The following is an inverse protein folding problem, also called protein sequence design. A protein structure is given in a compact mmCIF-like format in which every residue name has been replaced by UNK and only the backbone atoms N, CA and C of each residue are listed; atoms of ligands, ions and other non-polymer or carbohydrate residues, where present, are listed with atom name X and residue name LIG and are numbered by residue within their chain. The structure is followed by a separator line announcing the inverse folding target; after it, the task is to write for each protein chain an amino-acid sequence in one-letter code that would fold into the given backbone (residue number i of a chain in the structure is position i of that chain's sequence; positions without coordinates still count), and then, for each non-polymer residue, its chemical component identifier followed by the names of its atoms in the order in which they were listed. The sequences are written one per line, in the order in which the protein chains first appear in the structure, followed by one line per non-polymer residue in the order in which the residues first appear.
data_IF_744064107737
#
_entry.id   IF_744064107737
#
_cell.length_a   1.000
_cell.length_b   1.000
_cell.length_c   1.000
_cell.angle_alpha   90.00
_cell.angle_beta   90.00
_cell.angle_gamma   90.00
#
_symmetry.space_group_name_H-M   'P 1'
#
loop_
_entity.id
_entity.type
_entity.pdbx_description
1 polymer ?
#
# COMPACT_ATOMS: atom_id res chain seq x y z
N UNK A 1 -14.41 2.56 -29.35
CA UNK A 1 -13.81 3.23 -28.84
C UNK A 1 -12.91 2.73 -27.80
N UNK A 2 -11.56 2.66 -28.32
CA UNK A 2 -10.59 2.33 -27.59
C UNK A 2 -10.77 2.82 -25.49
N UNK A 3 -11.17 1.57 -24.83
CA UNK A 3 -11.60 1.63 -23.29
C UNK A 3 -10.27 2.37 -22.95
N UNK A 4 -10.13 3.80 -22.36
CA UNK A 4 -9.18 4.12 -21.38
C UNK A 4 -9.15 3.25 -20.39
N UNK A 5 -8.13 2.80 -20.09
CA UNK A 5 -7.60 1.94 -19.48
C UNK A 5 -7.44 2.23 -17.64
N UNK A 6 -8.39 2.50 -16.92
CA UNK A 6 -8.63 2.86 -15.92
C UNK A 6 -7.25 3.12 -15.32
N UNK A 7 -6.57 4.23 -14.48
CA UNK A 7 -5.13 4.24 -14.26
C UNK A 7 -5.51 2.88 -12.75
N UNK A 8 -4.29 2.56 -12.52
CA UNK A 8 -4.11 1.36 -11.27
C UNK A 8 -3.23 1.66 -10.14
N UNK A 9 -3.03 1.60 -9.06
CA UNK A 9 -2.03 1.71 -8.38
C UNK A 9 -1.28 0.13 -8.40
N UNK A 10 0.13 0.19 -7.95
CA UNK A 10 0.68 -1.12 -7.71
C UNK A 10 1.70 -1.10 -6.57
N UNK A 11 1.85 -2.03 -5.98
CA UNK A 11 3.07 -2.40 -5.08
C UNK A 11 3.79 -3.43 -5.70
N UNK A 12 5.15 -2.92 -5.62
CA UNK A 12 5.66 -4.28 -6.42
C UNK A 12 6.44 -4.98 -5.27
N UNK A 13 6.84 -6.00 -6.07
CA UNK A 13 7.76 -6.87 -4.96
C UNK A 13 9.21 -6.37 -4.68
N UNK A 14 9.68 -5.53 -5.64
CA UNK A 14 10.99 -4.60 -4.70
C UNK A 14 10.50 -3.23 -5.08
N UNK A 15 10.38 -2.49 -3.68
CA UNK A 15 10.35 -1.49 -3.49
C UNK A 15 10.64 -0.48 -4.09
N UNK A 16 9.90 -0.18 -4.71
CA UNK A 16 10.19 1.23 -5.81
C UNK A 16 10.16 2.74 -4.98
N UNK A 17 10.35 3.00 -4.39
CA UNK A 17 10.50 4.48 -3.16
C UNK A 17 11.78 4.76 -3.45
N UNK A 18 11.55 6.75 -3.19
CA UNK A 18 12.45 7.94 -3.67
C UNK A 18 13.38 7.54 -2.70
N UNK A 19 14.47 7.09 -2.19
CA UNK A 19 15.25 7.00 -1.14
C UNK A 19 15.40 8.54 -0.54
N UNK A 20 15.79 9.22 -0.90
CA UNK A 20 16.51 10.38 -0.58
C UNK A 20 15.29 11.16 -0.16
N UNK A 21 14.30 10.59 -0.10
CA UNK A 21 12.64 11.96 0.07
C UNK A 21 12.22 10.84 1.52
N UNK A 22 11.17 11.87 2.36
CA UNK A 22 10.62 11.17 3.44
C UNK A 22 9.13 10.08 2.99
N UNK A 23 9.01 9.57 3.97
CA UNK A 23 7.99 8.50 3.93
C UNK A 23 6.76 9.44 3.75
N UNK A 24 6.57 10.67 3.59
CA UNK A 24 5.14 11.70 3.54
C UNK A 24 5.06 12.07 2.31
N UNK A 25 6.46 12.21 1.66
CA UNK A 25 6.88 13.05 0.14
C UNK A 25 6.51 11.89 -0.79
N UNK A 26 7.17 10.72 0.06
CA UNK A 26 7.02 9.16 -1.37
C UNK A 26 5.30 8.68 -1.25
N UNK A 27 4.52 9.06 -0.97
CA UNK A 27 3.16 8.63 -0.58
C UNK A 27 2.16 9.95 -1.08
N UNK A 28 2.93 11.34 -0.75
CA UNK A 28 1.86 12.35 -1.72
C UNK A 28 2.47 12.93 -3.36
N UNK A 29 3.47 12.35 -3.47
CA UNK A 29 3.68 12.19 -5.09
C UNK A 29 2.47 11.65 -6.14
N UNK A 30 1.96 11.09 -5.50
CA UNK A 30 1.06 10.03 -5.96
C UNK A 30 -0.19 10.30 -5.80
N UNK A 31 -0.67 10.53 -4.47
CA UNK A 31 -1.49 11.08 -3.78
C UNK A 31 -3.06 11.99 -4.58
N UNK A 32 -3.85 11.31 -4.73
CA UNK A 32 -5.45 12.40 -5.27
C UNK A 32 -5.21 13.91 -4.86
N UNK A 33 -5.46 14.78 -5.17
CA UNK A 33 -5.31 16.42 -5.05
C UNK A 33 -6.02 16.46 -4.24
N UNK A 34 -6.87 15.93 -3.42
CA UNK A 34 -8.05 15.68 -2.01
C UNK A 34 -7.45 15.43 -0.62
N UNK A 35 -6.34 14.81 -0.88
CA UNK A 35 -5.50 14.07 -0.03
C UNK A 35 -4.51 15.34 0.58
N UNK A 36 -4.76 15.87 1.88
CA UNK A 36 -3.96 16.61 2.13
C UNK A 36 -3.01 15.86 3.13
N UNK A 37 -1.47 16.41 3.35
CA UNK A 37 -0.50 16.04 4.23
C UNK A 37 -0.64 15.31 5.65
N UNK A 38 -1.60 16.24 5.97
CA UNK A 38 -2.41 15.47 7.51
C UNK A 38 -3.03 14.16 7.80
N UNK A 39 -3.99 13.77 6.35
CA UNK A 39 -3.97 13.25 6.42
C UNK A 39 -3.41 11.90 5.84
N UNK A 40 -2.52 12.24 5.29
CA UNK A 40 -1.52 10.89 4.90
C UNK A 40 -0.30 10.62 6.18
N UNK A 41 -0.39 11.53 6.49
CA UNK A 41 0.71 11.28 7.98
C UNK A 41 -0.30 10.88 8.98
N UNK A 42 -1.64 10.69 8.94
CA UNK A 42 -2.11 9.88 9.43
C UNK A 42 -2.33 8.43 9.94
N UNK A 43 -2.39 8.03 7.67
CA UNK A 43 -2.06 7.40 7.47
C UNK A 43 -1.23 6.36 7.67
N UNK A 44 -0.36 7.33 7.37
CA UNK A 44 1.42 6.43 7.70
C UNK A 44 1.62 5.66 9.33
N UNK A 45 1.66 6.55 10.13
CA UNK A 45 1.02 6.68 11.56
C UNK A 45 0.53 5.26 12.04
N UNK A 46 -0.58 5.55 11.23
CA UNK A 46 -1.64 4.21 11.06
C UNK A 46 -0.80 2.01 11.12
N UNK A 47 -0.17 2.42 9.72
CA UNK A 47 0.34 1.91 9.35
C UNK A 47 1.52 1.25 9.70
N UNK A 48 2.72 2.35 10.20
CA UNK A 48 4.02 2.40 10.94
C UNK A 48 3.64 2.94 12.45
N UNK A 49 3.39 2.15 13.20
CA UNK A 49 3.38 3.47 14.54
C UNK A 49 4.84 3.74 15.02
N UNK A 50 4.81 4.82 15.26
CA UNK A 50 6.23 5.18 15.59
C UNK A 50 7.05 5.97 14.54
N UNK A 51 6.53 5.96 13.57
CA UNK A 51 7.13 6.75 12.14
C UNK A 51 7.47 8.21 12.47
N UNK A 52 8.79 8.26 11.65
CA UNK A 52 8.88 9.65 11.91
C UNK A 52 8.41 10.20 10.32
N UNK A 53 7.48 10.98 10.16
CA UNK A 53 6.97 10.70 9.01
C UNK A 53 7.94 11.41 7.67
N UNK A 54 8.90 12.19 8.80
CA UNK A 54 9.84 13.12 7.78
C UNK A 54 11.50 12.77 7.76
N UNK A 55 11.34 10.94 8.33
CA UNK A 55 12.04 10.31 7.94
C UNK A 55 12.74 9.90 6.49
N UNK A 56 13.57 9.90 6.05
CA UNK A 56 13.91 9.19 4.63
C UNK A 56 14.12 7.86 4.46
N UNK A 57 13.20 7.82 3.58
CA UNK A 57 13.10 6.43 3.53
C UNK A 57 14.03 5.21 3.57
N UNK A 58 15.24 5.49 3.23
CA UNK A 58 16.87 4.98 3.41
C UNK A 58 16.88 4.66 5.39
N UNK A 59 16.26 5.10 6.05
CA UNK A 59 16.54 5.39 7.27
C UNK A 59 15.13 4.40 8.08
N UNK A 60 14.36 3.51 7.18
CA UNK A 60 13.55 2.50 7.37
C UNK A 60 13.72 1.28 7.45
N UNK A 61 12.93 0.19 8.12
CA UNK A 61 13.08 -1.13 8.24
C UNK A 61 12.50 -1.88 6.69
N UNK A 62 13.23 -2.70 5.94
CA UNK A 62 12.18 -3.04 5.11
C UNK A 62 10.57 -3.46 5.26
N UNK A 63 10.28 -3.66 6.56
CA UNK A 63 8.66 -3.92 6.31
C UNK A 63 8.51 -2.69 6.85
N UNK A 64 8.91 -1.57 7.22
CA UNK A 64 8.25 -0.11 7.48
C UNK A 64 7.92 0.45 5.81
N UNK A 65 9.22 0.26 4.77
CA UNK A 65 9.27 0.72 3.48
C UNK A 65 8.05 -0.01 2.64
N UNK A 66 7.78 -1.21 3.31
CA UNK A 66 6.84 -1.80 2.46
C UNK A 66 5.08 -1.43 2.61
N UNK A 67 5.10 -0.99 3.91
CA UNK A 67 4.01 -0.76 4.19
C UNK A 67 4.05 1.25 4.08
N UNK A 68 4.75 1.55 4.09
CA UNK A 68 4.92 3.46 3.02
C UNK A 68 4.23 2.78 2.00
N UNK A 69 4.99 2.23 0.82
CA UNK A 69 4.47 1.85 -0.25
C UNK A 69 3.04 1.51 -0.72
N UNK A 70 2.68 0.85 0.24
CA UNK A 70 1.04 0.28 0.41
C UNK A 70 0.44 1.45 0.77
N UNK A 71 0.64 2.53 1.96
CA UNK A 71 -0.24 3.48 2.11
C UNK A 71 -0.18 4.48 0.54
N UNK A 72 0.77 4.96 0.08
CA UNK A 72 1.28 5.10 -1.31
C UNK A 72 0.28 4.66 -2.10
N UNK A 73 0.11 3.32 -2.49
CA UNK A 73 -0.81 2.85 -3.51
C UNK A 73 -2.39 2.97 -3.15
N UNK A 74 -2.60 2.98 -1.84
CA UNK A 74 -3.93 3.50 -1.77
C UNK A 74 -4.74 4.85 -1.54
N UNK A 75 -3.70 5.63 -1.59
CA UNK A 75 -3.81 7.08 -1.42
C UNK A 75 -3.86 7.25 -2.90
N UNK A 76 -2.79 6.83 -4.09
CA UNK A 76 -3.56 7.03 -5.16
C UNK A 76 -4.44 6.65 -5.68
N UNK A 77 -4.85 7.94 -6.95
CA UNK A 77 -6.17 7.38 -7.56
C UNK A 77 -6.31 6.36 -8.61
N UNK A 78 -7.46 5.95 -8.66
CA UNK A 78 -7.44 4.22 -9.80
C UNK A 78 -8.50 3.56 -9.55
N UNK A 79 -8.86 2.90 -10.42
CA UNK A 79 -9.51 1.36 -10.30
C UNK A 79 -9.41 0.60 -9.64
N UNK A 80 -8.29 0.18 -9.41
CA UNK A 80 -7.79 -1.06 -9.21
C UNK A 80 -6.80 -0.43 -8.24
N UNK A 81 -6.48 -1.63 -7.34
CA UNK A 81 -5.10 -1.78 -6.36
C UNK A 81 -4.36 -3.29 -6.92
N UNK A 82 -3.32 -3.10 -6.93
CA UNK A 82 -2.53 -4.56 -7.07
C UNK A 82 -1.22 -4.60 -6.39
N UNK A 83 -1.38 -5.63 -5.49
CA UNK A 83 -0.22 -5.92 -4.30
C UNK A 83 0.03 -6.80 -4.85
N UNK A 84 1.60 -7.16 -4.84
CA UNK A 84 2.49 -7.77 -4.90
C UNK A 84 3.49 -8.33 -4.07
N UNK A 85 2.89 -9.54 -3.52
CA UNK A 85 3.48 -9.86 -2.19
C UNK A 85 3.56 -9.38 -0.62
N UNK A 86 2.67 -8.35 -0.57
CA UNK A 86 2.48 -7.19 0.44
C UNK A 86 2.70 -7.34 1.63
N UNK A 87 2.61 -8.19 2.04
CA UNK A 87 3.04 -8.98 3.55
C UNK A 87 4.19 -9.43 4.11
N UNK A 88 5.37 -9.48 2.70
CA UNK A 88 6.48 -10.38 2.84
C UNK A 88 7.21 -9.67 4.17
N UNK A 89 8.14 -9.93 5.14
CA UNK A 89 8.79 -9.04 5.88
C UNK A 89 7.99 -8.57 7.16
N UNK A 90 7.13 -8.36 7.20
CA UNK A 90 5.97 -8.32 7.91
C UNK A 90 5.59 -9.57 9.48
N UNK A 91 5.70 -8.86 10.92
CA UNK A 91 4.96 -9.87 11.28
C UNK A 91 3.64 -9.64 11.88
N UNK A 92 3.09 -10.58 12.67
CA UNK A 92 1.94 -10.57 12.61
C UNK A 92 0.57 -9.67 12.35
N UNK A 93 0.98 -8.83 13.79
CA UNK A 93 0.43 -7.21 14.17
C UNK A 93 0.65 -6.53 13.40
N UNK A 94 1.82 -6.25 12.36
CA UNK A 94 1.53 -5.36 11.24
C UNK A 94 1.13 -5.88 10.16
N UNK A 95 0.87 -6.80 9.93
CA UNK A 95 0.16 -7.84 8.54
C UNK A 95 -1.46 -7.69 9.07
N UNK A 96 -1.96 -7.75 10.19
CA UNK A 96 -3.06 -7.69 10.55
C UNK A 96 -3.63 -6.11 10.36
N UNK A 97 -2.62 -5.38 11.00
CA UNK A 97 -3.31 -3.71 10.80
C UNK A 97 -3.16 -3.56 9.44
N UNK A 98 -2.26 -3.96 8.48
CA UNK A 98 -1.88 -3.63 7.26
C UNK A 98 -3.42 -4.13 6.36
N UNK A 99 -3.49 -5.48 6.76
CA UNK A 99 -4.50 -5.68 6.23
C UNK A 99 -6.27 -4.86 6.34
N UNK A 100 -6.19 -4.64 7.64
CA UNK A 100 -7.42 -4.03 8.03
C UNK A 100 -7.63 -2.46 7.38
N UNK A 101 -6.07 -2.06 7.11
CA UNK A 101 -6.47 -0.62 6.09
C UNK A 101 -6.62 -0.69 4.82
N UNK A 102 -5.91 -1.98 4.18
CA UNK A 102 -6.06 -2.10 2.99
C UNK A 102 -7.51 -2.38 2.44
N UNK A 103 -8.30 -2.95 3.63
CA UNK A 103 -10.01 -3.42 3.16
C UNK A 103 -10.68 -2.00 3.27
N UNK A 104 -10.42 -1.29 4.83
CA UNK A 104 -10.94 0.40 4.30
C UNK A 104 -10.50 1.10 3.63
N UNK A 105 -9.90 0.97 2.87
CA UNK A 105 -9.13 2.05 2.27
C UNK A 105 -9.51 1.88 0.64
N UNK A 106 -9.61 0.82 0.64
CA UNK A 106 -10.52 0.26 -1.44
C UNK A 106 -11.73 0.59 -1.77
N UNK A 107 -12.97 1.28 -1.07
CA UNK A 107 -13.76 1.84 -1.36
C UNK A 107 -14.19 1.99 -2.68
N UNK A 108 -14.33 0.57 -2.60
CA UNK A 108 -14.96 -0.15 -4.28
C UNK A 108 -14.23 -0.45 -5.15
N UNK A 109 -12.87 0.37 -5.70
CA UNK A 109 -11.98 -0.27 -6.44
C UNK A 109 -11.56 -1.84 -6.20
N UNK A 110 -11.13 -2.68 -7.41
CA UNK A 110 -10.95 -3.52 -7.48
C UNK A 110 -9.65 -3.67 -6.81
N UNK A 111 -9.16 -5.00 -6.10
CA UNK A 111 -8.30 -5.60 -5.78
C UNK A 111 -7.59 -6.68 -6.47
N UNK A 112 -6.10 -6.29 -6.86
CA UNK A 112 -5.57 -7.93 -7.61
C UNK A 112 -4.18 -7.95 -6.43
N UNK A 113 -4.29 -9.04 -5.81
CA UNK A 113 -3.15 -10.05 -4.90
C UNK A 113 -2.81 -10.90 -5.52
N UNK A 114 -1.13 -10.70 -5.51
CA UNK A 114 -0.59 -11.79 -5.83
C UNK A 114 0.13 -12.29 -4.83
N UNK A 115 0.25 -13.45 -4.39
CA UNK A 115 0.37 -14.24 -3.37
C UNK A 115 0.95 -15.59 -3.47
N UNK A 116 1.99 -16.13 -2.68
CA UNK A 116 2.28 -17.51 -2.44
C UNK A 116 1.57 -18.04 -0.99
N UNK A 117 0.89 -17.28 -0.02
CA UNK A 117 0.55 -17.79 1.03
C UNK A 117 -1.04 -17.61 0.78
N UNK A 118 -1.90 -18.30 0.74
CA UNK A 118 -3.80 -18.75 0.83
C UNK A 118 -4.18 -17.72 1.37
N UNK A 119 -3.24 -17.82 3.17
CA UNK A 119 -4.41 -17.10 4.14
C UNK A 119 -3.88 -15.30 4.16
N UNK A 120 -3.26 -14.61 3.04
CA UNK A 120 -3.36 -13.24 2.71
C UNK A 120 -4.18 -12.58 1.77
N UNK A 121 -4.83 -14.11 1.01
CA UNK A 121 -6.10 -14.05 -0.19
C UNK A 121 -7.71 -14.59 1.12
N UNK A 122 -7.46 -15.01 1.75
CA UNK A 122 -8.79 -15.26 2.72
C UNK A 122 -8.82 -13.95 3.62
N UNK A 123 -7.51 -13.53 4.22
CA UNK A 123 -7.28 -12.32 5.00
C UNK A 123 -7.49 -10.56 4.12
N UNK A 124 -7.44 -10.89 3.10
CA UNK A 124 -8.26 -9.66 2.52
C UNK A 124 -9.67 -9.63 1.48
N UNK A 125 -10.23 -11.18 1.96
CA UNK A 125 -11.75 -11.23 1.61
C UNK A 125 -11.52 -11.91 0.00
N UNK A 126 -10.72 -12.24 -0.92
CA UNK A 126 -10.16 -12.00 -1.98
C UNK A 126 -11.52 -13.51 -2.49
N UNK A 127 -12.54 -13.20 -3.15
CA UNK A 127 -13.34 -14.16 -3.86
C UNK A 127 -12.50 -15.22 -5.26
N UNK A 128 -11.41 -14.33 -6.09
CA UNK A 128 -12.01 -15.33 -7.00
C UNK A 128 -10.12 -15.28 -6.82
N UNK A 129 -9.82 -17.09 -6.77
CA UNK A 129 -8.71 -17.38 -6.84
C UNK A 129 -8.20 -17.81 -7.84
N UNK A 130 -6.81 -17.66 -8.76
CA UNK A 130 -6.09 -18.76 -10.05
C UNK A 130 -5.68 -18.98 -9.13
N UNK A 131 -4.55 -20.49 -9.61
CA UNK A 131 -3.33 -20.94 -8.89
C UNK A 131 -2.67 -20.87 -10.23
N UNK A 132 -1.77 -20.73 -10.31
CA UNK A 132 -0.79 -20.88 -11.45
C UNK A 132 0.21 -22.19 -11.87
#
# INVERSE_FOLDING_TARGET
AAGECAPCSMVFQDARLVESASALDNVLVCADAHVDASSAAALLRLLVPGVDVDARMAELSGGQRRRVEIARALLCPGGAVILDEPFTGLDAAARDATTKVVLDLLDGRTLLLATHDIADAQALDISDIITL
#
